data_IF_788365733158
#
_entry.id   IF_788365733158
#
_cell.length_a   1.000
_cell.length_b   1.000
_cell.length_c   1.000
_cell.angle_alpha   90.00
_cell.angle_beta   90.00
_cell.angle_gamma   90.00
#
_symmetry.space_group_name_H-M   'P 1'
#
loop_
_entity.id
_entity.type
_entity.pdbx_description
1 polymer ?
#
# COMPACT_ATOMS: atom_id res chain seq x y z
N UNK A 1 22.48 -38.85 19.55
CA UNK A 1 21.82 -38.48 19.19
C UNK A 1 21.52 -37.65 19.31
N UNK A 2 21.65 -37.29 19.14
CA UNK A 2 21.55 -36.39 19.38
C UNK A 2 21.22 -35.91 19.16
N UNK A 3 21.18 -35.96 19.58
CA UNK A 3 21.08 -35.31 19.79
C UNK A 3 20.97 -35.17 20.09
N UNK A 4 21.74 -34.97 20.69
CA UNK A 4 21.43 -34.77 20.05
C UNK A 4 21.06 -33.96 20.43
N UNK A 5 21.05 -33.47 20.67
CA UNK A 5 21.47 -32.98 20.67
C UNK A 5 21.05 -32.21 21.35
N UNK A 6 21.16 -32.70 21.33
CA UNK A 6 20.38 -32.16 22.06
C UNK A 6 20.28 -31.27 22.67
N UNK A 7 20.46 -31.63 22.69
CA UNK A 7 20.05 -30.57 22.64
C UNK A 7 20.20 -30.10 23.34
N UNK A 8 20.13 -30.30 23.74
CA UNK A 8 20.01 -29.70 24.34
C UNK A 8 19.66 -29.36 25.26
N UNK A 9 20.41 -30.23 24.68
CA UNK A 9 19.91 -30.04 25.87
C UNK A 9 20.42 -28.69 26.50
N UNK A 10 21.44 -28.40 25.89
CA UNK A 10 21.72 -27.69 26.93
C UNK A 10 20.99 -26.22 27.46
N UNK A 11 19.98 -27.02 27.20
CA UNK A 11 19.24 -25.70 27.67
C UNK A 11 19.03 -25.26 28.66
N UNK A 12 19.71 -25.88 29.27
CA UNK A 12 19.47 -25.23 30.83
C UNK A 12 20.12 -23.97 30.99
N UNK A 13 20.90 -23.64 30.52
CA UNK A 13 21.15 -21.88 30.54
C UNK A 13 19.72 -21.30 30.17
N UNK A 14 19.01 -21.40 29.79
CA UNK A 14 17.88 -20.70 29.03
C UNK A 14 16.98 -20.38 30.48
N UNK A 15 17.19 -21.13 31.06
CA UNK A 15 16.09 -20.70 32.52
C UNK A 15 15.88 -19.46 32.42
N UNK A 16 16.64 -18.34 32.42
CA UNK A 16 16.35 -17.55 33.06
C UNK A 16 15.67 -16.45 31.50
N UNK A 17 15.94 -17.14 30.59
CA UNK A 17 15.24 -16.27 28.99
C UNK A 17 14.04 -16.97 29.40
N UNK A 18 13.82 -17.86 29.91
CA UNK A 18 12.82 -18.71 29.94
C UNK A 18 11.13 -17.80 30.48
N UNK A 19 11.04 -17.42 31.22
CA UNK A 19 10.31 -16.84 31.67
C UNK A 19 10.03 -15.34 30.95
N UNK A 20 11.86 -14.76 31.01
CA UNK A 20 11.53 -13.66 29.73
C UNK A 20 10.57 -14.09 28.87
N UNK A 21 11.13 -14.63 28.15
CA UNK A 21 10.43 -15.48 26.62
C UNK A 21 8.95 -15.26 26.59
N UNK A 22 8.55 -16.46 27.25
CA UNK A 22 7.30 -16.84 27.38
C UNK A 22 6.21 -15.57 27.57
N UNK A 23 6.82 -14.47 28.13
CA UNK A 23 5.71 -13.91 28.25
C UNK A 23 5.64 -12.37 26.97
N UNK A 24 7.00 -12.69 26.80
CA UNK A 24 7.29 -11.60 25.20
C UNK A 24 6.87 -12.49 23.88
N UNK A 25 7.16 -13.40 24.26
CA UNK A 25 6.62 -13.76 22.88
C UNK A 25 5.42 -14.20 22.33
N UNK A 26 4.56 -14.64 23.39
CA UNK A 26 3.20 -14.29 23.63
C UNK A 26 2.54 -12.64 23.06
N UNK A 27 2.98 -11.78 23.65
CA UNK A 27 2.53 -10.54 23.59
C UNK A 27 3.43 -9.93 22.01
N UNK A 28 4.59 -10.12 21.80
CA UNK A 28 5.37 -9.92 19.98
C UNK A 28 4.31 -11.02 19.36
N UNK A 29 4.01 -12.00 19.36
CA UNK A 29 3.02 -12.57 18.47
C UNK A 29 1.83 -11.83 18.31
N UNK A 30 1.08 -11.81 19.32
CA UNK A 30 0.06 -10.64 20.00
C UNK A 30 0.20 -8.94 18.58
N UNK A 31 1.00 -8.83 18.84
CA UNK A 31 0.86 -7.12 17.99
C UNK A 31 1.78 -7.20 16.58
N UNK A 32 2.26 -8.80 16.05
CA UNK A 32 2.17 -8.76 14.79
C UNK A 32 1.52 -9.14 14.21
N UNK A 33 0.11 -9.65 15.22
CA UNK A 33 -0.92 -10.12 14.43
C UNK A 33 -1.80 -9.02 14.12
N UNK A 34 -2.02 -8.10 15.34
CA UNK A 34 -2.47 -6.61 14.55
C UNK A 34 -1.67 -5.84 13.64
N UNK A 35 -0.66 -5.66 13.85
CA UNK A 35 0.23 -5.26 12.99
C UNK A 35 -0.13 -5.75 11.71
N UNK A 36 -0.34 -7.19 11.43
CA UNK A 36 -0.92 -7.60 10.08
C UNK A 36 -2.14 -7.11 9.60
N UNK A 37 -3.02 -7.24 10.64
CA UNK A 37 -4.70 -7.07 10.61
C UNK A 37 -4.74 -5.31 9.80
N UNK A 38 -3.94 -4.52 10.41
CA UNK A 38 -3.92 -2.95 10.33
C UNK A 38 -3.49 -3.16 9.02
N UNK A 39 -2.52 -3.79 8.40
CA UNK A 39 -1.61 -3.55 6.55
C UNK A 39 -2.82 -4.06 5.88
N UNK A 40 -3.32 -5.15 6.51
CA UNK A 40 -4.72 -5.59 5.39
C UNK A 40 -5.91 -4.36 5.23
N UNK A 41 -6.13 -3.83 6.22
CA UNK A 41 -7.22 -2.90 6.59
C UNK A 41 -6.65 -1.57 6.31
N UNK A 42 -5.51 -1.46 5.73
CA UNK A 42 -4.99 -0.38 5.16
C UNK A 42 -4.96 -0.68 3.30
N UNK A 43 -4.81 -1.41 2.62
CA UNK A 43 -4.77 -2.46 1.38
C UNK A 43 -6.20 -2.21 1.17
N UNK A 44 -7.18 -2.57 1.97
CA UNK A 44 -8.68 -2.43 1.85
C UNK A 44 -8.76 -0.77 1.28
N UNK A 45 -8.67 -0.19 2.44
CA UNK A 45 -9.04 1.39 2.53
C UNK A 45 -8.31 2.09 1.07
N UNK A 46 -7.29 1.58 0.45
CA UNK A 46 -6.88 1.58 -0.77
C UNK A 46 -7.60 1.20 -1.76
N UNK A 47 -7.55 0.26 -1.82
CA UNK A 47 -8.64 -0.41 -2.46
C UNK A 47 -10.27 0.44 -3.04
N UNK A 48 -10.51 0.68 -1.84
CA UNK A 48 -12.11 1.64 -1.81
C UNK A 48 -11.88 3.23 -2.21
N UNK A 49 -10.33 3.75 -1.82
CA UNK A 49 -10.16 5.03 -1.82
C UNK A 49 -10.56 5.31 -3.46
N UNK A 50 -10.79 6.70 -4.02
CA UNK A 50 -11.17 7.36 -4.94
C UNK A 50 -10.41 8.60 -5.01
N UNK A 51 -9.46 8.75 -6.41
CA UNK A 51 -9.13 10.00 -6.45
C UNK A 51 -9.21 10.32 -8.00
N UNK A 52 -9.20 11.67 -8.28
CA UNK A 52 -9.63 12.34 -9.45
C UNK A 52 -8.70 12.94 -9.97
N UNK A 53 -7.80 12.74 -11.42
CA UNK A 53 -6.54 13.49 -11.74
C UNK A 53 -7.22 14.63 -12.87
N UNK A 54 -6.94 15.53 -13.43
CA UNK A 54 -7.49 16.26 -14.25
C UNK A 54 -6.60 17.01 -14.93
N UNK A 55 -6.62 17.13 -16.30
CA UNK A 55 -5.99 17.66 -17.32
C UNK A 55 -6.69 19.25 -17.99
N UNK A 56 -6.12 20.24 -18.09
CA UNK A 56 -6.58 21.26 -18.77
C UNK A 56 -8.03 21.45 -17.86
N UNK A 57 -7.83 22.20 -16.64
CA UNK A 57 -8.84 22.64 -15.91
C UNK A 57 -9.67 21.60 -16.00
N UNK A 58 -9.75 20.55 -16.39
CA UNK A 58 -11.31 19.24 -16.03
C UNK A 58 -11.65 18.56 -17.83
N UNK A 59 -10.70 19.29 -19.02
CA UNK A 59 -10.99 18.82 -20.08
C UNK A 59 -11.22 17.36 -19.98
N UNK A 60 -10.11 16.57 -19.66
CA UNK A 60 -9.87 15.43 -19.35
C UNK A 60 -10.08 14.99 -17.79
N UNK A 61 -10.81 14.16 -16.88
CA UNK A 61 -10.48 13.55 -15.43
C UNK A 61 -10.61 11.89 -15.56
N UNK A 62 -9.25 11.45 -14.75
CA UNK A 62 -9.18 9.74 -14.74
C UNK A 62 -9.82 9.85 -13.28
N UNK A 63 -10.05 9.19 -12.64
CA UNK A 63 -10.68 8.29 -11.73
C UNK A 63 -9.90 7.33 -11.32
N UNK A 64 -9.31 7.11 -9.96
CA UNK A 64 -8.46 5.81 -10.06
C UNK A 64 -8.46 5.36 -8.47
N UNK A 65 -8.53 4.31 -8.10
CA UNK A 65 -8.33 4.03 -6.63
C UNK A 65 -6.85 4.31 -6.32
N UNK A 66 -6.56 3.78 -5.20
CA UNK A 66 -5.16 3.98 -4.20
C UNK A 66 -4.31 2.87 -4.71
N UNK A 67 -4.64 1.92 -5.35
CA UNK A 67 -3.80 1.28 -5.86
C UNK A 67 -3.23 1.54 -7.40
N UNK A 68 -3.87 2.54 -7.69
CA UNK A 68 -3.50 2.87 -9.15
C UNK A 68 -4.12 2.07 -10.25
N UNK A 69 -5.80 1.32 -10.11
CA UNK A 69 -6.70 1.28 -11.19
C UNK A 69 -7.54 1.69 -11.36
N UNK A 70 -7.27 2.54 -12.52
CA UNK A 70 -8.39 3.40 -13.42
C UNK A 70 -9.85 2.94 -13.31
N UNK A 71 -10.47 3.57 -12.60
CA UNK A 71 -11.91 3.44 -12.91
C UNK A 71 -13.01 4.18 -13.95
N UNK A 72 -12.28 4.57 -14.20
CA UNK A 72 -13.38 5.95 -15.08
C UNK A 72 -12.10 6.91 -15.76
N UNK A 73 -13.02 7.56 -17.38
CA UNK A 73 -12.04 8.61 -18.03
C UNK A 73 -13.71 9.46 -18.74
N UNK A 74 -12.97 10.68 -18.03
CA UNK A 74 -14.42 11.65 -18.56
C UNK A 74 -13.85 12.43 -19.52
N UNK A 75 -14.11 12.24 -20.56
CA UNK A 75 -13.82 13.33 -21.81
C UNK A 75 -14.45 14.73 -21.93
N UNK A 76 -14.29 15.83 -22.38
CA UNK A 76 -14.98 16.55 -22.41
C UNK A 76 -15.15 16.52 -24.36
N UNK A 77 -16.51 16.79 -24.94
CA UNK A 77 -16.72 17.35 -26.09
C UNK A 77 -15.52 18.21 -26.91
N UNK A 78 -15.33 19.36 -25.65
CA UNK A 78 -14.09 20.51 -26.41
C UNK A 78 -12.64 19.65 -26.32
N UNK A 79 -12.34 18.75 -26.16
CA UNK A 79 -11.47 17.77 -25.79
C UNK A 79 -11.06 16.89 -27.29
N UNK A 80 -12.18 16.93 -27.71
CA UNK A 80 -12.10 15.61 -28.93
C UNK A 80 -12.51 15.97 -30.26
N UNK A 81 -11.01 16.83 -30.65
CA UNK A 81 -11.02 17.53 -31.69
C UNK A 81 -10.46 16.53 -32.83
N UNK A 82 -10.90 16.23 -33.63
CA UNK A 82 -10.82 15.10 -34.57
C UNK A 82 -9.04 15.67 -35.78
N UNK A 83 -9.07 17.01 -34.98
CA UNK A 83 -7.60 17.71 -36.06
C UNK A 83 -7.01 17.64 -35.57
N UNK A 84 -7.09 17.30 -34.48
CA UNK A 84 -5.71 17.44 -33.03
C UNK A 84 -6.26 15.98 -32.41
N UNK A 85 -5.76 15.04 -32.47
CA UNK A 85 -5.54 13.75 -32.08
C UNK A 85 -4.78 13.76 -30.91
N UNK A 86 -3.32 14.24 -30.99
CA UNK A 86 -2.18 14.86 -30.61
C UNK A 86 -2.56 15.56 -28.77
N UNK A 87 -3.48 16.30 -29.27
CA UNK A 87 -3.67 17.21 -27.94
C UNK A 87 -4.58 16.27 -26.68
N UNK A 88 -5.57 15.54 -27.44
CA UNK A 88 -6.53 14.49 -26.76
C UNK A 88 -5.48 13.31 -26.05
N UNK A 89 -4.34 12.67 -27.00
CA UNK A 89 -3.30 11.73 -25.97
C UNK A 89 -2.70 12.61 -25.05
N UNK A 90 -2.48 13.43 -25.37
CA UNK A 90 -1.51 14.31 -24.31
C UNK A 90 -2.44 14.59 -22.91
N UNK A 91 -3.49 15.23 -23.10
CA UNK A 91 -4.31 15.64 -21.83
C UNK A 91 -4.57 14.09 -21.49
N UNK A 92 -5.22 13.11 -21.75
CA UNK A 92 -5.49 12.04 -21.15
C UNK A 92 -4.12 11.48 -20.07
N UNK A 93 -3.00 11.28 -21.15
CA UNK A 93 -1.58 11.42 -20.37
C UNK A 93 -1.55 12.08 -19.05
N UNK A 94 -1.56 13.24 -19.26
CA UNK A 94 -1.48 14.12 -17.91
C UNK A 94 -2.03 14.21 -16.63
N UNK A 95 -3.79 13.71 -17.20
CA UNK A 95 -4.77 13.15 -16.34
C UNK A 95 -4.40 12.08 -15.67
N UNK A 96 -3.83 11.26 -16.04
CA UNK A 96 -3.39 9.75 -15.89
C UNK A 96 -2.20 10.13 -14.80
N UNK A 97 -1.36 10.41 -15.23
CA UNK A 97 -0.47 11.09 -14.39
C UNK A 97 -0.97 12.02 -13.26
N UNK A 98 -2.03 12.44 -13.36
CA UNK A 98 -2.09 13.38 -12.03
C UNK A 98 -2.96 12.84 -11.03
N UNK A 99 -3.66 11.76 -11.49
CA UNK A 99 -4.61 10.64 -10.87
C UNK A 99 -3.54 10.17 -10.20
N UNK A 100 -2.45 9.66 -10.49
CA UNK A 100 -1.26 8.27 -10.16
C UNK A 100 -1.02 9.18 -8.87
N UNK A 101 -0.48 10.40 -9.04
CA UNK A 101 0.12 11.16 -7.97
C UNK A 101 -0.54 11.27 -6.92
N UNK A 102 -1.78 11.56 -6.95
CA UNK A 102 -2.64 11.97 -5.85
C UNK A 102 -3.12 10.31 -5.32
N UNK A 103 -2.98 9.30 -6.19
CA UNK A 103 -3.23 7.74 -5.44
C UNK A 103 -1.88 7.58 -4.15
N UNK A 104 -0.72 8.06 -4.99
CA UNK A 104 0.59 8.15 -4.67
C UNK A 104 0.75 8.70 -3.08
N UNK A 105 0.24 10.22 -3.18
CA UNK A 105 0.39 10.26 -1.91
C UNK A 105 -0.98 9.83 -0.85
N UNK A 106 -2.14 9.38 -0.91
CA UNK A 106 -2.89 8.88 -0.17
C UNK A 106 -1.90 7.41 0.26
N UNK A 107 -1.66 6.60 -0.86
CA UNK A 107 -1.03 5.46 -0.07
C UNK A 107 -0.19 5.65 0.65
N UNK A 108 1.14 6.77 0.87
CA UNK A 108 2.71 6.88 1.57
C UNK A 108 1.29 7.47 2.72
N UNK A 109 0.47 8.70 2.99
CA UNK A 109 -0.26 8.56 4.10
C UNK A 109 -1.09 7.39 4.74
N UNK A 110 -1.44 6.32 4.00
CA UNK A 110 -2.44 5.31 4.88
C UNK A 110 -0.99 3.98 5.19
N UNK A 111 0.20 4.20 4.51
CA UNK A 111 1.21 2.95 4.70
C UNK A 111 2.44 3.63 5.71
N UNK A 112 2.29 4.84 5.87
CA UNK A 112 3.27 5.93 6.92
C UNK A 112 3.55 4.69 8.26
N UNK A 113 2.54 4.57 8.80
CA UNK A 113 2.16 3.63 10.38
C UNK A 113 3.45 2.57 10.01
N UNK A 114 3.59 2.34 8.84
CA UNK A 114 4.29 0.72 7.97
C UNK A 114 5.09 1.05 7.64
N UNK A 115 6.31 2.39 8.18
CA UNK A 115 7.56 2.47 6.76
C UNK A 115 8.65 1.56 7.29
N UNK A 116 8.56 1.00 8.63
CA UNK A 116 9.99 0.31 8.84
C UNK A 116 9.33 -1.15 7.50
N UNK A 117 7.81 -1.50 7.77
CA UNK A 117 7.76 -3.05 7.14
C UNK A 117 7.80 -2.71 5.58
N UNK A 118 7.96 -1.21 5.34
CA UNK A 118 7.53 -1.16 3.95
C UNK A 118 8.38 -1.73 2.77
N UNK A 119 9.83 -1.60 3.11
CA UNK A 119 11.00 -2.20 2.18
C UNK A 119 10.94 -3.63 2.51
N UNK A 120 10.41 -4.26 3.31
CA UNK A 120 9.94 -5.77 3.35
C UNK A 120 8.79 -6.35 2.37
N UNK A 121 7.90 -5.17 1.68
CA UNK A 121 6.98 -5.58 0.86
C UNK A 121 6.95 -5.40 -0.56
#
# INVERSE_FOLDING_TARGET
MGNKYGYNGSGGGYGGGGGFGGGNMQSLMKQAQQMQQKLQEAQQQLEELEVTGAASGGLVEVTCNGKKSVLSVKIKPEACDPDDVEMLEDLILAAINDAYSKAQAEEDKLMAPFGAMKGLL
#
